data_IF_233293706611
#
_entry.id   IF_233293706611
#
_cell.length_a   1.000
_cell.length_b   1.000
_cell.length_c   1.000
_cell.angle_alpha   90.00
_cell.angle_beta   90.00
_cell.angle_gamma   90.00
#
_symmetry.space_group_name_H-M   'P 1'
#
loop_
_entity.id
_entity.type
_entity.pdbx_description
1 polymer ?
#
# COMPACT_ATOMS: atom_id res chain seq x y z
N UNK A 1 -54.08 16.85 33.68
CA UNK A 1 -52.96 16.01 34.53
C UNK A 1 -53.14 14.58 33.91
N UNK A 2 -51.91 14.55 33.69
CA UNK A 2 -51.50 13.06 32.78
C UNK A 2 -51.90 12.25 31.86
N UNK A 3 -50.86 11.91 30.66
CA UNK A 3 -49.35 11.45 30.72
C UNK A 3 -48.62 11.67 29.49
N UNK A 4 -47.26 11.10 29.85
CA UNK A 4 -46.60 11.48 28.78
C UNK A 4 -46.35 10.11 28.00
N UNK A 5 -46.54 9.73 26.69
CA UNK A 5 -45.79 8.91 26.15
C UNK A 5 -45.58 9.17 24.85
N UNK A 6 -44.74 9.71 24.18
CA UNK A 6 -43.80 10.20 22.77
C UNK A 6 -42.82 9.26 22.85
N UNK A 7 -43.23 8.48 21.66
CA UNK A 7 -41.93 6.94 21.42
C UNK A 7 -40.96 7.76 20.74
N UNK A 8 -39.31 7.19 20.87
CA UNK A 8 -38.29 7.45 20.38
C UNK A 8 -38.64 6.81 19.01
N UNK A 9 -38.57 7.51 17.99
CA UNK A 9 -38.79 7.01 16.81
C UNK A 9 -37.09 7.11 16.52
N UNK A 10 -36.41 6.30 15.94
CA UNK A 10 -34.69 5.73 15.66
C UNK A 10 -34.47 6.60 14.86
N UNK A 11 -33.29 7.10 15.08
CA UNK A 11 -32.34 8.01 14.41
C UNK A 11 -31.42 7.20 14.11
N UNK A 12 -31.86 5.54 13.24
CA UNK A 12 -30.85 4.75 12.27
C UNK A 12 -30.83 4.92 11.52
N UNK A 13 -30.49 5.50 10.47
CA UNK A 13 -30.11 5.17 9.19
C UNK A 13 -29.50 6.39 8.47
N UNK A 14 -28.43 6.64 8.68
CA UNK A 14 -27.41 6.96 7.23
C UNK A 14 -26.19 6.97 7.72
N UNK A 15 -25.30 5.83 7.80
CA UNK A 15 -23.98 5.61 7.82
C UNK A 15 -23.88 5.67 6.51
N UNK A 16 -23.17 6.88 5.76
CA UNK A 16 -22.60 7.49 5.09
C UNK A 16 -21.86 6.02 4.49
N UNK A 17 -21.67 5.37 3.78
CA UNK A 17 -20.83 4.68 3.63
C UNK A 17 -19.44 5.12 2.66
N UNK A 18 -18.64 5.54 3.40
CA UNK A 18 -17.21 6.17 3.06
C UNK A 18 -16.98 5.23 2.00
N UNK A 19 -16.35 5.27 1.20
CA UNK A 19 -15.61 3.66 0.68
C UNK A 19 -13.97 4.12 1.15
N UNK A 20 -13.51 3.07 1.69
CA UNK A 20 -12.44 2.67 2.36
C UNK A 20 -11.49 3.20 1.38
N UNK A 21 -11.23 4.71 1.10
CA UNK A 21 -10.52 4.80 0.01
C UNK A 21 -8.61 4.62 0.35
N UNK A 22 -8.65 3.61 -0.33
CA UNK A 22 -7.01 2.69 -0.19
C UNK A 22 -5.70 3.38 -0.18
N UNK A 23 -5.09 2.82 0.57
CA UNK A 23 -3.07 3.30 0.70
C UNK A 23 -2.88 2.24 -0.58
N UNK A 24 -1.71 2.83 -1.47
CA UNK A 24 -0.93 2.13 -1.87
C UNK A 24 -0.89 1.09 -1.11
N UNK A 25 0.01 -0.18 -1.89
CA UNK A 25 0.36 -1.41 -1.36
C UNK A 25 1.83 -1.41 -1.92
N UNK A 26 2.45 -2.86 -1.50
CA UNK A 26 3.86 -2.97 -2.30
C UNK A 26 3.81 -3.24 -3.65
N UNK A 27 2.75 -3.43 -4.81
CA UNK A 27 2.52 -3.55 -5.76
C UNK A 27 3.09 -1.72 -6.62
N UNK A 28 1.86 -1.10 -6.30
CA UNK A 28 1.85 0.41 -6.40
C UNK A 28 2.71 1.41 -6.15
N UNK A 29 3.77 0.57 -5.11
CA UNK A 29 4.80 2.06 -4.55
C UNK A 29 6.19 1.08 -5.83
N UNK A 30 6.01 -0.33 -5.88
CA UNK A 30 7.67 -0.64 -6.28
C UNK A 30 6.99 -0.29 -8.36
N UNK A 31 5.66 -0.45 -8.46
CA UNK A 31 5.56 0.27 -9.86
C UNK A 31 6.31 1.81 -9.87
N UNK A 32 6.07 2.53 -9.20
CA UNK A 32 6.59 3.92 -9.05
C UNK A 32 8.17 3.82 -8.86
N UNK A 33 8.54 2.65 -8.06
CA UNK A 33 9.89 2.72 -7.96
C UNK A 33 10.77 2.32 -9.34
N UNK A 34 9.77 1.33 -9.92
CA UNK A 34 10.76 0.62 -11.31
C UNK A 34 10.65 2.36 -12.46
N UNK A 35 9.44 3.16 -12.36
CA UNK A 35 9.79 4.78 -12.87
C UNK A 35 10.55 5.10 -12.68
N UNK A 36 10.49 5.42 -11.13
CA UNK A 36 11.41 6.41 -11.04
C UNK A 36 13.30 6.16 -10.94
N UNK A 37 13.35 4.59 -11.28
CA UNK A 37 14.56 3.77 -11.17
C UNK A 37 14.85 4.73 -12.57
N UNK A 38 14.48 4.25 -13.48
CA UNK A 38 14.62 4.36 -15.05
C UNK A 38 14.65 5.91 -15.25
N UNK A 39 14.37 6.79 -14.28
CA UNK A 39 14.63 8.18 -14.89
C UNK A 39 14.96 8.97 -13.35
N UNK A 40 15.82 8.74 -12.33
CA UNK A 40 16.17 9.34 -12.22
C UNK A 40 17.51 9.42 -11.53
N UNK A 41 17.97 8.16 -11.54
CA UNK A 41 19.90 8.24 -11.21
C UNK A 41 20.87 9.09 -11.81
N UNK A 42 21.35 10.01 -11.15
CA UNK A 42 22.48 10.87 -11.88
C UNK A 42 22.23 12.09 -11.79
N UNK A 43 20.57 12.51 -11.68
CA UNK A 43 20.14 13.80 -11.25
C UNK A 43 20.76 14.61 -10.64
N UNK A 44 21.26 15.83 -10.48
CA UNK A 44 20.96 16.80 -9.18
C UNK A 44 19.99 17.34 -8.86
N UNK A 45 19.76 17.27 -8.12
CA UNK A 45 18.67 18.52 -7.09
C UNK A 45 19.37 19.82 -7.04
N UNK A 46 18.40 20.76 -7.68
CA UNK A 46 18.93 22.05 -7.47
C UNK A 46 17.96 22.98 -6.87
N UNK A 47 16.68 22.64 -6.38
CA UNK A 47 16.12 23.53 -5.39
C UNK A 47 15.13 22.68 -5.06
N UNK A 48 14.45 22.98 -3.76
CA UNK A 48 13.58 22.32 -2.68
C UNK A 48 12.57 23.53 -2.51
N UNK A 49 11.53 23.40 -2.82
CA UNK A 49 9.99 23.76 -2.41
C UNK A 49 9.56 23.40 -1.59
N UNK A 50 9.14 23.63 -0.40
CA UNK A 50 7.79 23.51 0.32
C UNK A 50 6.58 23.55 0.27
N UNK A 51 5.31 23.59 -0.33
CA UNK A 51 4.07 24.43 -0.34
C UNK A 51 3.12 23.56 1.03
N UNK A 52 3.56 22.38 1.40
CA UNK A 52 3.81 22.04 3.19
C UNK A 52 4.38 21.67 3.98
N UNK A 53 5.11 21.90 4.48
CA UNK A 53 6.27 22.09 5.50
C UNK A 53 6.18 20.55 6.27
N UNK A 54 4.68 20.26 7.04
CA UNK A 54 4.50 18.99 7.61
C UNK A 54 4.55 18.10 6.88
N UNK A 55 4.84 17.73 5.62
CA UNK A 55 5.13 16.73 4.62
C UNK A 55 6.12 16.28 4.54
N UNK A 56 7.39 17.28 4.79
CA UNK A 56 8.66 17.15 4.53
C UNK A 56 9.74 17.09 5.85
N UNK A 57 10.57 15.68 6.25
CA UNK A 57 10.61 16.06 7.57
C UNK A 57 12.20 15.70 7.19
N UNK A 58 12.80 16.35 7.90
CA UNK A 58 14.32 17.26 7.69
C UNK A 58 15.07 16.22 9.24
N UNK A 59 16.00 15.20 9.52
CA UNK A 59 16.12 14.79 9.89
C UNK A 59 18.02 14.79 10.05
N UNK A 60 18.90 15.12 11.09
CA UNK A 60 20.15 15.01 10.74
C UNK A 60 20.75 14.57 9.20
N UNK A 61 20.61 15.16 8.55
CA UNK A 61 21.12 14.95 6.74
C UNK A 61 21.70 16.24 6.34
N UNK A 62 22.57 15.85 5.37
CA UNK A 62 23.41 17.18 4.75
C UNK A 62 21.96 17.84 3.87
N UNK A 63 22.53 19.12 3.35
CA UNK A 63 21.22 20.08 2.66
C UNK A 63 20.76 19.09 1.58
N UNK A 64 19.99 19.01 0.87
CA UNK A 64 19.35 18.63 -0.41
C UNK A 64 20.05 19.31 -1.83
N UNK A 65 20.06 20.42 -2.22
CA UNK A 65 20.47 21.13 -3.26
C UNK A 65 22.20 20.41 -3.20
N UNK A 66 22.51 20.25 -4.42
CA UNK A 66 23.94 19.75 -4.80
C UNK A 66 23.76 17.83 -4.56
N UNK A 67 23.22 17.57 -4.01
CA UNK A 67 23.03 16.14 -4.19
C UNK A 67 22.39 15.35 -4.96
N UNK A 68 23.33 14.24 -6.05
CA UNK A 68 22.45 13.16 -6.80
C UNK A 68 21.70 12.30 -6.33
N UNK A 69 20.73 12.03 -7.11
CA UNK A 69 19.89 10.81 -6.99
C UNK A 69 20.89 9.35 -7.10
N UNK A 70 21.10 8.45 -6.48
CA UNK A 70 21.68 7.27 -6.61
C UNK A 70 20.60 6.06 -7.24
N UNK A 71 21.00 5.33 -6.36
CA UNK A 71 19.86 4.45 -6.43
C UNK A 71 18.66 3.91 -5.69
N UNK A 72 17.80 3.85 -6.63
CA UNK A 72 16.02 3.78 -6.14
C UNK A 72 15.75 2.22 -5.77
N UNK A 73 15.07 2.44 -4.22
CA UNK A 73 14.97 1.01 -3.99
C UNK A 73 12.86 1.16 -3.65
N UNK A 74 13.04 -0.04 -2.84
CA UNK A 74 11.55 0.41 -1.86
C UNK A 74 11.87 -1.07 -0.93
N UNK A 75 11.14 -0.45 0.33
CA UNK A 75 10.48 -1.29 1.46
C UNK A 75 9.47 -1.42 1.62
N UNK A 76 9.08 -2.69 2.04
CA UNK A 76 7.78 -2.58 2.37
C UNK A 76 6.64 -1.72 1.39
N UNK A 77 6.31 -0.96 2.03
CA UNK A 77 5.16 0.87 1.41
C UNK A 77 6.19 1.51 1.56
N UNK A 78 7.54 1.82 1.29
CA UNK A 78 8.61 2.99 1.15
C UNK A 78 9.94 3.24 -0.03
N UNK A 79 9.08 4.01 -0.27
CA UNK A 79 10.35 4.42 -1.41
C UNK A 79 11.71 4.42 -0.69
N UNK A 80 12.52 4.66 -0.91
CA UNK A 80 14.26 4.75 -0.79
C UNK A 80 14.65 5.59 -2.25
N UNK A 81 14.76 6.55 -2.23
CA UNK A 81 15.54 7.29 -3.52
C UNK A 81 16.60 7.60 -2.49
N UNK A 82 17.71 7.24 -2.59
CA UNK A 82 18.85 7.06 -2.14
C UNK A 82 19.68 8.10 -2.64
N UNK A 83 20.47 9.41 -2.49
CA UNK A 83 21.40 10.44 -2.75
C UNK A 83 22.50 10.21 -2.09
N UNK A 84 23.85 11.21 -3.10
CA UNK A 84 24.85 10.93 -2.34
C UNK A 84 25.55 10.81 -0.98
N UNK A 85 24.26 11.13 -0.31
CA UNK A 85 25.42 11.43 1.50
C UNK A 85 23.92 11.36 2.20
N UNK A 86 23.11 10.80 1.79
CA UNK A 86 21.96 10.48 2.66
C UNK A 86 20.18 9.97 1.49
N UNK A 87 19.40 9.79 2.28
CA UNK A 87 18.21 8.82 1.44
C UNK A 87 16.92 9.70 1.77
N UNK A 88 15.97 9.67 0.93
CA UNK A 88 14.54 10.09 1.03
C UNK A 88 13.76 9.08 1.45
N UNK A 89 13.15 8.90 2.52
CA UNK A 89 12.44 7.89 2.56
C UNK A 89 10.68 8.12 2.75
N UNK A 90 10.31 7.96 1.44
CA UNK A 90 8.94 8.14 1.63
C UNK A 90 7.89 7.50 1.42
N UNK A 91 6.75 7.56 2.14
CA UNK A 91 6.12 7.00 2.66
C UNK A 91 4.43 7.41 2.18
N UNK A 92 4.01 7.10 0.54
CA UNK A 92 3.05 7.41 -0.05
C UNK A 92 1.35 7.89 0.87
N UNK A 93 1.25 7.20 1.65
CA UNK A 93 0.20 6.50 2.61
C UNK A 93 -1.28 6.69 1.45
N UNK A 94 -1.99 7.26 1.42
CA UNK A 94 -3.56 6.97 1.63
C UNK A 94 -3.57 7.83 -0.17
N UNK A 95 -2.89 8.96 -0.28
CA UNK A 95 -3.03 9.84 -1.52
C UNK A 95 -1.83 10.17 -2.35
N UNK A 96 -0.78 9.77 -1.74
CA UNK A 96 0.42 10.18 -1.57
C UNK A 96 0.74 10.22 -3.74
N UNK A 97 1.79 10.80 -4.44
CA UNK A 97 1.71 10.27 -5.57
C UNK A 97 3.16 11.41 -5.78
N UNK A 98 4.03 10.24 -6.38
CA UNK A 98 5.25 10.71 -6.76
C UNK A 98 5.19 10.89 -8.28
N UNK A 99 5.40 12.56 -9.19
CA UNK A 99 4.69 13.04 -10.16
C UNK A 99 6.35 13.06 -10.85
N UNK A 100 6.50 12.90 -12.09
CA UNK A 100 7.88 13.20 -13.17
C UNK A 100 7.82 13.87 -14.18
N UNK A 101 7.99 15.69 -14.25
CA UNK A 101 7.54 16.13 -15.63
C UNK A 101 8.27 17.03 -15.65
N UNK A 102 8.28 17.75 -16.71
CA UNK A 102 9.14 18.90 -17.03
C UNK A 102 8.91 20.48 -16.42
N UNK A 103 9.85 20.47 -16.02
CA UNK A 103 9.19 21.84 -15.04
C UNK A 103 8.54 22.70 -16.17
N UNK A 104 7.98 23.76 -15.70
CA UNK A 104 7.31 24.81 -16.15
C UNK A 104 5.73 23.89 -17.39
N UNK A 105 6.16 22.80 -17.35
CA UNK A 105 4.99 22.59 -18.21
C UNK A 105 3.71 22.27 -18.00
N UNK A 106 3.16 22.56 -16.46
CA UNK A 106 2.03 22.63 -16.07
C UNK A 106 1.99 23.41 -15.17
N UNK A 107 0.95 24.39 -14.80
CA UNK A 107 1.24 25.01 -13.23
C UNK A 107 0.54 24.04 -12.18
N UNK A 108 0.97 24.63 -10.69
CA UNK A 108 1.27 24.12 -9.82
C UNK A 108 -0.16 23.67 -9.26
N UNK A 109 -0.48 22.49 -8.79
CA UNK A 109 -1.79 22.15 -8.51
C UNK A 109 -1.61 22.16 -6.84
N UNK A 110 -3.25 22.50 -6.43
CA UNK A 110 -3.47 22.63 -4.94
C UNK A 110 -2.82 21.98 -4.04
N UNK A 111 -2.43 20.23 -4.44
CA UNK A 111 -2.27 19.36 -3.92
C UNK A 111 -0.52 18.80 -4.03
N UNK A 112 -0.18 19.91 -4.50
CA UNK A 112 1.37 19.81 -4.79
C UNK A 112 1.61 20.06 -3.02
N UNK A 113 2.75 19.32 -2.76
CA UNK A 113 3.36 19.56 -1.11
C UNK A 113 4.85 20.06 -1.33
N UNK A 114 5.55 19.00 -2.29
CA UNK A 114 6.98 18.86 -2.21
C UNK A 114 6.91 18.80 -3.89
N UNK A 115 8.54 19.95 -3.74
CA UNK A 115 8.65 20.01 -5.43
C UNK A 115 10.82 20.11 -5.04
N UNK A 116 10.93 18.90 -6.13
CA UNK A 116 12.42 19.29 -6.09
C UNK A 116 12.38 19.55 -7.81
N UNK A 117 13.21 20.48 -8.11
CA UNK A 117 14.00 21.02 -9.23
C UNK A 117 14.95 20.38 -9.57
N UNK A 118 15.55 19.71 -10.54
CA UNK A 118 16.22 18.99 -11.16
C UNK A 118 17.29 19.80 -12.03
N UNK A 119 18.52 19.07 -12.55
CA UNK A 119 19.70 20.19 -13.67
C UNK A 119 19.37 20.10 -14.54
N UNK A 120 18.64 19.13 -15.08
CA UNK A 120 18.08 18.43 -16.59
C UNK A 120 17.12 19.08 -16.79
N UNK A 121 15.83 19.99 -16.08
CA UNK A 121 14.93 20.78 -16.52
C UNK A 121 13.98 19.71 -15.76
N UNK A 122 13.49 18.63 -15.55
CA UNK A 122 13.00 17.96 -15.02
C UNK A 122 12.71 18.26 -13.40
N UNK A 123 11.52 17.96 -13.08
CA UNK A 123 10.84 18.57 -11.55
C UNK A 123 9.99 16.99 -11.00
N UNK A 124 10.55 16.46 -9.74
CA UNK A 124 10.12 15.50 -9.23
C UNK A 124 8.92 16.15 -8.00
N UNK A 125 7.99 15.90 -8.28
CA UNK A 125 6.52 16.58 -7.50
C UNK A 125 5.80 15.38 -6.40
N UNK A 126 5.90 15.38 -5.09
CA UNK A 126 5.17 15.11 -4.19
C UNK A 126 3.68 15.42 -4.22
N UNK A 127 2.77 15.10 -4.61
CA UNK A 127 1.24 15.33 -4.48
C UNK A 127 0.54 14.84 -3.67
N UNK A 128 -0.29 15.38 -2.60
CA UNK A 128 -1.16 14.97 -2.14
C UNK A 128 -2.19 15.25 -1.32
N UNK A 129 -3.31 14.87 -1.65
CA UNK A 129 -4.33 15.10 -1.34
C UNK A 129 -5.11 15.48 0.44
N UNK A 130 -4.83 15.19 0.73
CA UNK A 130 -4.85 14.73 2.16
C UNK A 130 -4.26 15.11 3.80
N UNK A 131 -3.23 15.03 2.75
CA UNK A 131 -1.32 15.48 3.53
C UNK A 131 -1.27 14.43 4.56
N UNK A 132 -1.07 13.20 4.63
CA UNK A 132 -0.65 11.85 4.82
C UNK A 132 0.50 11.59 4.88
N UNK A 133 0.61 11.35 3.51
CA UNK A 133 2.19 11.45 2.90
C UNK A 133 3.46 11.68 3.73
N UNK A 134 4.49 11.20 3.76
CA UNK A 134 5.66 11.85 4.17
C UNK A 134 6.59 11.48 3.69
N UNK A 135 7.53 12.52 3.44
CA UNK A 135 9.04 12.35 3.02
C UNK A 135 9.88 12.47 4.21
N UNK A 136 10.68 11.87 4.59
CA UNK A 136 12.06 11.85 5.60
C UNK A 136 13.57 12.15 4.98
N UNK A 137 13.92 12.98 5.25
CA UNK A 137 15.43 13.05 4.79
C UNK A 137 16.40 12.82 5.85
N UNK A 138 17.28 11.77 6.02
CA UNK A 138 17.68 11.20 7.01
C UNK A 138 19.46 10.55 6.48
N UNK A 139 20.04 10.34 6.90
CA UNK A 139 21.52 10.14 6.73
C UNK A 139 21.28 8.47 6.59
N UNK A 140 20.25 7.63 7.22
CA UNK A 140 20.31 6.35 6.64
C UNK A 140 18.52 5.79 6.82
N UNK A 141 18.12 4.69 5.90
CA UNK A 141 16.90 4.83 6.38
C UNK A 141 16.46 3.58 7.58
N UNK A 142 17.87 2.76 7.71
CA UNK A 142 17.63 1.40 8.42
C UNK A 142 16.88 2.51 10.02
N UNK A 143 16.76 3.12 10.72
CA UNK A 143 16.12 3.72 12.20
C UNK A 143 14.79 3.82 11.74
N UNK A 144 14.26 4.05 10.48
CA UNK A 144 12.83 4.30 10.00
C UNK A 144 12.12 2.70 9.88
N UNK A 145 13.18 2.19 8.82
CA UNK A 145 12.57 0.56 8.49
C UNK A 145 13.06 -0.89 9.46
N UNK A 146 13.95 -0.63 10.73
CA UNK A 146 13.86 -1.95 11.51
C UNK A 146 13.10 -2.42 12.20
N UNK A 147 11.85 -2.00 12.09
CA UNK A 147 10.42 -2.55 12.86
C UNK A 147 9.86 -3.15 11.52
N UNK A 148 10.18 -3.06 10.46
CA UNK A 148 9.67 -3.70 9.43
C UNK A 148 9.98 -5.09 9.25
N UNK A 149 9.32 -5.87 9.29
CA UNK A 149 9.36 -7.83 9.11
C UNK A 149 10.34 -7.58 7.44
N UNK A 150 10.23 -8.98 7.21
CA UNK A 150 10.96 -9.25 5.66
C UNK A 150 10.12 -8.77 4.87
N UNK A 151 10.44 -8.57 3.61
CA UNK A 151 9.51 -7.90 2.48
C UNK A 151 9.11 -8.87 1.80
N UNK A 152 7.71 -8.86 1.20
CA UNK A 152 6.64 -10.02 0.69
C UNK A 152 7.35 -10.37 -0.50
N UNK A 153 8.17 -10.16 -1.04
CA UNK A 153 8.91 -9.79 -2.59
C UNK A 153 10.46 -10.36 -2.32
N UNK A 154 10.65 -10.42 -1.32
CA UNK A 154 12.42 -10.50 -0.85
C UNK A 154 12.57 -12.22 -0.80
N UNK A 155 14.02 -12.15 -1.76
CA UNK A 155 14.35 -13.21 -1.79
C UNK A 155 14.60 -14.39 -0.22
N UNK A 156 14.66 -13.26 0.40
CA UNK A 156 15.37 -13.80 2.23
C UNK A 156 14.11 -14.47 2.53
N UNK A 157 12.69 -13.77 2.22
CA UNK A 157 11.10 -14.82 2.72
C UNK A 157 11.25 -15.67 1.79
N UNK A 158 11.06 -16.84 2.46
CA UNK A 158 10.97 -18.39 2.27
C UNK A 158 10.27 -18.93 2.97
N UNK A 159 9.19 -20.05 1.99
CA UNK A 159 7.76 -20.54 2.20
C UNK A 159 8.15 -21.26 3.54
N UNK A 160 9.53 -21.95 3.81
CA UNK A 160 9.70 -21.86 5.45
C UNK A 160 9.71 -21.24 6.73
N UNK A 161 10.79 -20.05 6.20
CA UNK A 161 11.10 -18.62 7.09
C UNK A 161 9.23 -18.38 7.32
N UNK A 162 8.12 -18.13 6.28
CA UNK A 162 6.80 -17.60 6.78
C UNK A 162 6.33 -18.85 7.12
N UNK A 163 6.29 -19.91 6.93
CA UNK A 163 5.32 -21.21 7.79
C UNK A 163 5.91 -21.37 9.53
N UNK A 164 7.43 -20.98 9.84
CA UNK A 164 8.05 -20.87 11.05
C UNK A 164 7.36 -19.74 11.87
N UNK A 165 6.82 -18.89 10.89
CA UNK A 165 6.36 -17.42 11.62
C UNK A 165 4.99 -17.85 11.45
N UNK A 166 3.92 -18.07 10.79
CA UNK A 166 2.52 -18.66 11.06
C UNK A 166 2.35 -19.42 12.30
N UNK A 167 3.22 -20.36 12.58
CA UNK A 167 3.15 -21.51 14.17
C UNK A 167 3.24 -21.01 14.69
N UNK A 168 4.08 -19.62 15.17
CA UNK A 168 4.54 -19.04 16.13
C UNK A 168 3.09 -17.90 16.49
N UNK A 169 2.11 -17.82 15.59
CA UNK A 169 1.20 -16.94 15.71
C UNK A 169 -0.26 -17.38 16.02
N UNK A 170 -0.59 -16.78 17.17
CA UNK A 170 -2.26 -17.04 17.70
C UNK A 170 -3.23 -15.77 16.89
N UNK A 171 -2.41 -15.00 16.18
CA UNK A 171 -3.73 -14.17 15.15
C UNK A 171 -4.32 -15.05 14.25
N UNK A 172 -5.58 -14.33 13.57
CA UNK A 172 -6.20 -14.85 12.87
C UNK A 172 -5.02 -14.15 11.18
N UNK A 173 -5.24 -15.48 10.10
CA UNK A 173 -4.41 -14.85 9.10
C UNK A 173 -4.30 -14.14 8.23
N UNK A 174 -5.69 -12.81 8.50
CA UNK A 174 -5.90 -11.67 7.91
C UNK A 174 -5.11 -10.76 8.44
N UNK A 175 -5.08 -10.84 9.95
CA UNK A 175 -4.06 -9.97 10.81
C UNK A 175 -2.78 -10.31 10.74
N UNK A 176 -2.30 -11.24 10.87
CA UNK A 176 -1.28 -11.61 10.48
C UNK A 176 -0.81 -11.38 9.43
N UNK A 177 -1.12 -11.19 8.62
CA UNK A 177 -0.75 -10.84 7.00
C UNK A 177 -1.16 -9.63 6.70
N UNK A 178 -1.29 -8.48 7.48
CA UNK A 178 -1.78 -7.47 7.65
C UNK A 178 -0.54 -6.66 8.30
N UNK A 179 -0.10 -7.35 9.31
CA UNK A 179 1.07 -6.73 10.21
C UNK A 179 2.59 -6.73 9.92
N UNK A 180 2.70 -5.16 9.26
CA UNK A 180 3.76 -4.71 8.37
C UNK A 180 5.52 -5.29 9.86
N UNK A 181 5.35 -5.62 11.29
CA UNK A 181 6.25 -6.66 11.54
C UNK A 181 6.77 -7.27 11.38
N UNK A 182 5.27 -8.47 10.81
CA UNK A 182 6.00 -9.48 10.19
C UNK A 182 6.54 -9.95 8.96
N UNK A 183 5.44 -8.97 8.12
CA UNK A 183 5.36 -9.24 6.28
C UNK A 183 5.43 -7.69 5.77
N UNK A 184 6.41 -7.07 5.38
CA UNK A 184 6.13 -6.05 4.90
C UNK A 184 5.65 -5.75 3.62
N UNK A 185 4.88 -4.62 2.96
CA UNK A 185 4.12 -4.84 1.82
C UNK A 185 2.95 -4.89 1.78
N UNK A 186 2.31 -6.37 2.62
CA UNK A 186 1.10 -6.87 2.23
C UNK A 186 0.12 -5.69 2.75
N UNK A 187 -1.42 -5.49 2.48
CA UNK A 187 -2.36 -4.43 2.55
C UNK A 187 -3.49 -4.89 2.46
N UNK A 188 -4.59 -4.64 2.17
CA UNK A 188 -6.02 -4.94 2.07
C UNK A 188 -6.40 -5.51 1.08
N UNK A 189 -5.71 -5.41 -0.06
CA UNK A 189 -6.39 -5.65 -1.35
C UNK A 189 -5.47 -7.14 -1.30
N UNK A 190 -4.43 -6.98 -1.47
CA UNK A 190 -3.64 -8.42 -2.05
C UNK A 190 -4.02 -9.50 -0.46
N UNK A 191 -4.30 -8.85 0.85
CA UNK A 191 -4.37 -9.90 1.44
C UNK A 191 -5.99 -11.02 0.93
N UNK A 192 -6.75 -9.86 0.76
CA UNK A 192 -8.00 -10.81 0.14
C UNK A 192 -8.02 -11.79 -0.82
N UNK A 193 -7.68 -11.23 -1.91
CA UNK A 193 -6.65 -12.00 -3.29
C UNK A 193 -6.13 -13.24 -2.69
N UNK A 194 -5.32 -13.25 -2.18
CA UNK A 194 -4.23 -13.95 -1.73
C UNK A 194 -5.25 -15.06 -0.68
N UNK A 195 -5.73 -14.32 0.07
CA UNK A 195 -6.91 -15.80 0.76
C UNK A 195 -7.44 -16.59 0.15
N UNK A 196 -8.50 -15.68 -0.56
CA UNK A 196 -9.35 -16.33 -1.80
C UNK A 196 -8.98 -17.08 -2.84
N UNK A 197 -7.38 -17.09 -3.45
CA UNK A 197 -6.43 -17.93 -4.17
C UNK A 197 -6.35 -19.20 -3.30
N UNK A 198 -5.70 -19.07 -2.23
CA UNK A 198 -5.67 -20.32 -1.58
C UNK A 198 -7.01 -20.99 -0.46
N UNK A 199 -8.29 -20.50 -0.93
CA UNK A 199 -9.38 -21.29 -0.20
C UNK A 199 -9.35 -20.67 1.48
N UNK A 200 -8.33 -19.96 1.96
CA UNK A 200 -8.60 -19.89 3.45
C UNK A 200 -9.49 -19.11 3.91
N UNK A 201 -10.03 -19.11 4.94
CA UNK A 201 -10.93 -18.52 5.61
C UNK A 201 -10.38 -17.02 6.44
N UNK A 202 -10.57 -15.68 6.01
CA UNK A 202 -9.65 -14.75 6.98
C UNK A 202 -9.26 -14.59 8.54
N UNK A 203 -10.45 -15.84 9.31
CA UNK A 203 -10.73 -15.89 10.42
C UNK A 203 -9.72 -17.19 10.95
N UNK A 204 -9.24 -17.60 9.82
CA UNK A 204 -8.67 -18.67 10.18
C UNK A 204 -7.22 -18.62 11.10
N UNK A 205 -7.19 -19.02 12.52
CA UNK A 205 -5.97 -19.12 12.91
C UNK A 205 -4.61 -19.15 11.99
N UNK A 206 -3.78 -18.43 12.71
CA UNK A 206 -2.50 -18.13 11.51
C UNK A 206 -1.69 -19.68 11.56
N UNK A 207 -1.62 -20.02 13.00
CA UNK A 207 -1.03 -21.51 13.49
C UNK A 207 -1.40 -22.72 12.60
N UNK A 208 -2.55 -22.19 12.58
CA UNK A 208 -3.76 -23.68 11.99
C UNK A 208 -3.78 -23.89 10.70
N UNK A 209 -2.92 -22.87 9.83
CA UNK A 209 -2.76 -23.35 8.28
C UNK A 209 -2.16 -24.02 7.83
N UNK A 210 -2.82 -25.07 7.11
CA UNK A 210 -2.35 -26.59 6.52
C UNK A 210 -1.18 -26.21 5.21
N UNK A 211 -0.01 -26.54 5.95
CA UNK A 211 1.21 -25.85 5.06
C UNK A 211 1.24 -24.57 4.27
N UNK A 212 2.36 -23.87 4.33
CA UNK A 212 2.52 -22.95 4.28
C UNK A 212 2.49 -22.03 3.15
N UNK A 213 3.23 -23.03 2.07
CA UNK A 213 3.94 -22.75 0.87
C UNK A 213 2.83 -23.06 -0.26
N UNK A 214 1.08 -22.87 -0.64
CA UNK A 214 0.37 -22.62 -1.27
C UNK A 214 0.09 -21.09 -1.32
N UNK A 215 -0.45 -20.93 0.49
CA UNK A 215 -0.50 -19.27 0.66
C UNK A 215 0.88 -18.51 0.46
N UNK A 216 1.81 -19.04 0.62
CA UNK A 216 3.22 -18.10 0.31
C UNK A 216 2.83 -18.10 -1.19
N UNK A 217 3.22 -19.07 -2.20
CA UNK A 217 2.66 -18.88 -3.48
C UNK A 217 1.47 -17.70 -3.93
N UNK A 218 0.69 -18.31 -3.59
CA UNK A 218 0.05 -16.99 -3.71
C UNK A 218 -0.22 -15.41 -3.62
N UNK A 219 0.34 -15.65 -2.11
CA UNK A 219 0.37 -14.02 -2.17
C UNK A 219 1.41 -13.31 -2.83
N UNK A 220 2.97 -14.20 -3.36
CA UNK A 220 3.91 -13.60 -4.37
C UNK A 220 2.93 -13.74 -5.84
N UNK A 221 2.07 -14.38 -6.14
CA UNK A 221 1.45 -14.50 -7.45
C UNK A 221 0.33 -13.02 -7.40
N UNK A 222 -0.10 -12.94 -6.60
CA UNK A 222 -1.02 -12.17 -6.63
C UNK A 222 -0.06 -10.68 -6.48
N UNK A 223 0.67 -10.58 -6.08
CA UNK A 223 1.37 -9.12 -5.87
C UNK A 223 2.35 -8.52 -7.52
N UNK A 224 2.62 -10.00 -7.82
CA UNK A 224 3.65 -9.78 -9.09
C UNK A 224 2.57 -9.58 -10.18
N UNK A 225 1.43 -10.35 -10.20
CA UNK A 225 0.21 -9.88 -11.80
C UNK A 225 -0.23 -8.28 -10.95
N UNK A 226 -0.11 -8.15 -9.78
CA UNK A 226 -0.58 -6.75 -9.64
C UNK A 226 0.98 -5.71 -10.31
N UNK A 227 2.13 -6.20 -9.88
CA UNK A 227 3.10 -5.00 -10.16
C UNK A 227 3.14 -5.35 -11.70
N UNK A 228 2.92 -6.58 -12.50
CA UNK A 228 2.89 -6.64 -13.83
C UNK A 228 1.53 -5.78 -14.75
N UNK A 229 1.00 -5.49 -14.23
CA UNK A 229 -0.61 -4.60 -14.10
C UNK A 229 -0.58 -3.14 -14.08
N UNK A 230 0.75 -2.56 -13.21
CA UNK A 230 0.99 -1.31 -12.71
C UNK A 230 0.27 -0.96 -11.66
N UNK A 231 0.10 -2.18 -10.59
CA UNK A 231 -1.35 -1.64 -9.41
C UNK A 231 -2.71 -1.57 -9.93
N UNK A 232 -3.19 -1.46 -8.38
CA UNK A 232 -4.51 -0.96 -8.62
C UNK A 232 -5.13 0.36 -8.33
N UNK A 233 -6.06 1.09 -9.48
CA UNK A 233 -6.66 2.27 -8.99
C UNK A 233 -7.60 2.47 -8.44
N UNK A 234 -8.06 2.28 -7.25
CA UNK A 234 -9.49 2.43 -6.53
C UNK A 234 -9.66 3.82 -6.02
N UNK A 235 -8.91 4.13 -5.91
CA UNK A 235 -9.30 6.17 -6.27
C UNK A 235 -8.32 6.90 -6.66
N UNK A 236 -6.87 7.32 -5.91
CA UNK A 236 -6.14 8.30 -6.26
C UNK A 236 -4.92 7.77 -6.38
N UNK A 237 -4.34 6.40 -6.57
CA UNK A 237 -3.07 6.08 -7.16
C UNK A 237 -3.00 6.56 -8.83
N UNK A 238 -1.94 6.83 -8.67
CA UNK A 238 -1.42 7.02 -10.03
C UNK A 238 0.33 6.89 -10.55
N UNK A 239 0.76 6.33 -11.70
CA UNK A 239 2.03 6.17 -11.82
C UNK A 239 2.96 7.38 -11.40
N UNK A 240 3.98 7.57 -11.70
CA UNK A 240 4.82 8.96 -11.90
C UNK A 240 4.51 9.65 -13.08
N UNK A 241 4.01 9.07 -14.97
CA UNK A 241 3.51 9.91 -15.66
C UNK A 241 1.64 10.25 -15.24
N UNK A 242 0.92 9.73 -13.97
CA UNK A 242 -0.51 10.31 -13.60
C UNK A 242 -1.08 9.56 -14.37
N UNK A 243 -0.39 8.35 -14.90
CA UNK A 243 -1.50 7.14 -15.54
C UNK A 243 -2.01 6.40 -14.20
N UNK A 244 -3.66 5.88 -14.57
CA UNK A 244 -3.83 4.60 -13.38
C UNK A 244 -3.28 3.76 -13.67
N UNK A 245 -3.19 2.36 -12.33
CA UNK A 245 -3.02 0.97 -12.49
C UNK A 245 -4.08 0.51 -13.15
N UNK A 246 -4.21 -0.95 -13.74
CA UNK A 246 -5.11 -1.99 -14.38
C UNK A 246 -5.21 -2.92 -13.04
N UNK A 247 -5.08 -3.36 -11.89
CA UNK A 247 -4.50 -4.28 -11.82
C UNK A 247 -6.13 -4.83 -11.31
N UNK A 248 -6.86 -3.62 -10.67
CA UNK A 248 -8.34 -3.70 -10.09
C UNK A 248 -9.17 -4.24 -10.87
N UNK A 249 -9.39 -4.36 -12.48
CA UNK A 249 -9.49 -5.59 -13.37
C UNK A 249 -10.12 -6.76 -12.87
N UNK A 250 -8.65 -7.04 -12.84
CA UNK A 250 -8.58 -8.54 -12.32
C UNK A 250 -9.06 -9.45 -10.82
N UNK A 251 -9.92 -8.30 -10.17
CA UNK A 251 -9.42 -8.63 -8.72
C UNK A 251 -11.28 -9.99 -8.54
N UNK A 252 -10.81 -11.12 -7.57
CA UNK A 252 -11.48 -11.92 -7.44
C UNK A 252 -12.79 -11.75 -6.42
N UNK A 253 -12.17 -11.12 -5.23
CA UNK A 253 -13.37 -10.66 -4.30
C UNK A 253 -13.15 -9.43 -4.02
N UNK A 254 -12.26 -9.20 -3.70
CA UNK A 254 -11.69 -7.43 -3.36
C UNK A 254 -12.51 -6.83 -3.94
N UNK A 255 -13.56 -5.78 -3.66
CA UNK A 255 -14.54 -4.23 -4.18
C UNK A 255 -15.32 -5.63 -4.68
N UNK A 256 -15.73 -6.45 -4.59
CA UNK A 256 -16.86 -7.16 -5.71
C UNK A 256 -18.37 -7.53 -5.10
N UNK A 257 -18.27 -7.21 -3.44
CA UNK A 257 -19.46 -7.31 -2.49
C UNK A 257 -20.78 -7.39 -3.44
N UNK A 258 -21.41 -8.90 -3.26
CA UNK A 258 -22.76 -8.83 -3.74
C UNK A 258 -22.35 -9.74 -5.39
N UNK A 259 -21.57 -9.80 -6.15
CA UNK A 259 -21.18 -10.28 -7.55
C UNK A 259 -20.72 -11.52 -7.34
N UNK A 260 -20.96 -12.37 -8.40
CA UNK A 260 -20.97 -13.82 -8.33
C UNK A 260 -19.41 -13.95 -8.21
N UNK A 261 -18.82 -14.91 -7.79
CA UNK A 261 -17.98 -15.58 -7.20
C UNK A 261 -17.01 -16.22 -8.78
N UNK A 262 -15.99 -15.73 -9.14
CA UNK A 262 -15.27 -16.22 -10.31
C UNK A 262 -15.09 -17.76 -10.51
N UNK A 263 -15.32 -18.39 -9.26
CA UNK A 263 -14.77 -19.87 -9.95
C UNK A 263 -16.21 -20.50 -9.22
N UNK A 264 -17.02 -20.03 -8.37
CA UNK A 264 -18.53 -21.21 -7.67
C UNK A 264 -19.71 -20.25 -7.78
N UNK A 265 -19.35 -19.18 -8.58
CA UNK A 265 -20.96 -18.66 -8.46
C UNK A 265 -21.85 -17.83 -7.40
N UNK A 266 -20.82 -17.99 -6.63
CA UNK A 266 -21.96 -17.99 -5.13
C UNK A 266 -21.41 -16.38 -4.80
N UNK A 267 -22.59 -15.58 -3.68
CA UNK A 267 -22.26 -14.72 -3.88
C UNK A 267 -21.26 -13.85 -2.91
N UNK A 268 -19.99 -12.70 -3.33
CA UNK A 268 -19.00 -12.57 -2.32
C UNK A 268 -19.80 -11.58 -1.57
N UNK A 269 -19.27 -12.04 -0.34
CA UNK A 269 -19.36 -11.42 1.09
C UNK A 269 -18.81 -9.85 1.38
N UNK A 270 -19.06 -9.36 2.52
CA UNK A 270 -18.20 -8.24 2.84
C UNK A 270 -17.99 -8.16 4.46
N UNK A 271 -17.26 -8.84 5.12
CA UNK A 271 -17.50 -8.80 6.69
C UNK A 271 -16.25 -7.92 6.75
N UNK A 272 -15.96 -7.86 8.38
CA UNK A 272 -14.74 -6.70 8.95
C UNK A 272 -14.42 -7.97 10.05
N UNK A 273 -12.61 -7.87 9.46
CA UNK A 273 -11.67 -8.56 10.44
C UNK A 273 -10.78 -8.00 10.59
N UNK A 274 -10.06 -7.85 11.56
CA UNK A 274 -8.66 -6.80 12.38
C UNK A 274 -9.23 -5.69 12.01
N UNK A 275 -10.43 -4.90 12.17
CA UNK A 275 -10.90 -3.40 12.34
C UNK A 275 -11.08 -2.98 10.14
N UNK A 276 -10.85 -3.98 9.53
CA UNK A 276 -10.72 -3.82 8.03
C UNK A 276 -12.04 -4.48 7.29
N UNK A 277 -12.45 -3.59 6.50
CA UNK A 277 -13.70 -4.69 5.50
C UNK A 277 -12.80 -5.68 4.45
N UNK A 278 -13.08 -7.12 4.55
CA UNK A 278 -13.01 -7.71 3.99
C UNK A 278 -13.88 -8.67 3.39
N UNK A 279 -13.48 -9.12 2.08
CA UNK A 279 -14.09 -9.38 0.75
C UNK A 279 -13.76 -11.10 1.12
N UNK A 280 -15.15 -11.50 0.93
CA UNK A 280 -15.10 -13.28 0.91
C UNK A 280 -15.72 -13.62 0.07
N UNK A 281 -15.28 -15.33 -0.50
CA UNK A 281 -16.42 -16.05 -1.34
C UNK A 281 -16.77 -17.31 -0.07
N UNK A 282 -18.25 -17.26 0.65
CA UNK A 282 -18.01 -17.87 1.45
C UNK A 282 -17.77 -19.64 1.16
N UNK A 283 -18.69 -20.00 0.22
CA UNK A 283 -18.75 -21.32 -0.45
C UNK A 283 -17.22 -21.97 -0.54
N UNK A 284 -16.75 -20.95 -0.77
CA UNK A 284 -14.91 -21.23 -1.43
C UNK A 284 -13.65 -21.28 -0.21
N UNK A 285 -14.16 -20.16 0.52
CA UNK A 285 -13.62 -20.00 1.77
C UNK A 285 -14.37 -20.27 3.08
N UNK A 286 -14.55 -21.55 3.15
CA UNK A 286 -15.35 -22.08 4.37
C UNK A 286 -14.79 -21.97 5.71
N UNK A 287 -15.10 -21.74 7.10
CA UNK A 287 -14.48 -22.04 8.42
C UNK A 287 -14.13 -23.38 8.94
N UNK A 288 -13.27 -23.87 9.40
CA UNK A 288 -12.75 -24.99 9.65
C UNK A 288 -12.00 -25.79 8.27
N UNK A 289 -11.52 -25.16 7.27
CA UNK A 289 -10.65 -25.98 6.27
C UNK A 289 -9.54 -24.99 6.10
N UNK A 290 -9.08 -25.60 6.58
CA UNK A 290 -7.32 -25.11 7.11
C UNK A 290 -6.23 -25.54 5.43
#
# INVERSE_FOLDING_TARGET
MSDTILTLFSITALVKNIPEKKMPELPEVETVARELRAVLPGKKIRSLELYWEKTFEHQDAPPLPGQRFGTIGRQGKYLLLNLDKSVLVIHLRMTGQLLVRRSGQQARHSHDRVRFLLDDGLELIFRDSRKFGRIRHVLSAEPLLRKLGTDAMDQKLTAALFGSMLQKSAMNIKAFLLSQKYIAGLGNIYVDEALFLSALHPLTPAREVSGAEPLFNNIRLVLQRSIDNMGSTISDYRNTKGNEGLNQRYFNVYGRQGLPCKKCGGPIEKIRVAGRGTHICPRCQQRGKT
#
